data_IF_475400748771
#
_entry.id   IF_475400748771
#
_cell.length_a   1.000
_cell.length_b   1.000
_cell.length_c   1.000
_cell.angle_alpha   90.00
_cell.angle_beta   90.00
_cell.angle_gamma   90.00
#
_symmetry.space_group_name_H-M   'P 1'
#
loop_
_entity.id
_entity.type
_entity.pdbx_description
1 polymer ?
#
# COMPACT_ATOMS: atom_id res chain seq x y z
N UNK A 1 24.90 -7.24 7.69
CA UNK A 1 23.37 -7.34 7.38
C UNK A 1 23.35 -9.18 7.39
N UNK A 2 22.66 -9.26 7.49
CA UNK A 2 22.45 -11.09 8.12
C UNK A 2 20.92 -11.19 6.89
N UNK A 3 21.07 -11.79 6.02
CA UNK A 3 19.81 -12.10 5.24
C UNK A 3 19.37 -13.49 5.41
N UNK A 4 17.96 -13.33 4.93
CA UNK A 4 16.98 -14.54 5.25
C UNK A 4 17.28 -15.42 4.90
N UNK A 5 18.22 -15.96 4.14
CA UNK A 5 19.09 -17.13 3.94
C UNK A 5 19.50 -17.78 5.35
N UNK A 6 20.66 -16.79 5.66
CA UNK A 6 21.65 -16.62 7.06
C UNK A 6 20.79 -16.84 8.07
N UNK A 7 19.49 -16.24 8.16
CA UNK A 7 18.76 -16.58 9.38
C UNK A 7 17.70 -17.77 9.33
N UNK A 8 17.39 -18.37 8.20
CA UNK A 8 16.47 -19.78 8.16
C UNK A 8 17.75 -20.58 8.49
N UNK A 9 19.17 -20.60 7.65
CA UNK A 9 20.03 -21.46 8.06
C UNK A 9 20.73 -21.95 9.35
N UNK A 10 20.23 -20.65 10.13
CA UNK A 10 20.81 -20.77 11.66
C UNK A 10 19.38 -21.49 12.38
N UNK A 11 18.26 -21.04 12.05
CA UNK A 11 17.05 -21.50 12.48
C UNK A 11 17.06 -22.83 12.42
N UNK A 12 17.41 -23.53 11.22
CA UNK A 12 17.08 -25.30 10.92
C UNK A 12 18.09 -25.84 12.24
N UNK A 13 19.22 -24.91 12.60
CA UNK A 13 20.58 -25.61 13.71
C UNK A 13 19.33 -25.76 15.42
N UNK A 14 19.02 -24.56 15.28
CA UNK A 14 17.98 -24.59 16.46
C UNK A 14 16.86 -25.06 17.03
N UNK A 15 15.51 -25.01 15.59
CA UNK A 15 14.19 -25.66 15.76
C UNK A 15 14.04 -25.49 14.10
N UNK A 16 13.45 -27.06 13.34
CA UNK A 16 13.88 -27.40 12.74
C UNK A 16 12.27 -27.64 12.06
N UNK A 17 11.28 -27.51 13.18
CA UNK A 17 10.11 -27.32 13.08
C UNK A 17 9.59 -25.75 12.56
N UNK A 18 9.96 -24.83 13.72
CA UNK A 18 10.12 -23.80 13.19
C UNK A 18 10.48 -23.16 12.24
N UNK A 19 11.59 -23.35 11.38
CA UNK A 19 12.71 -23.44 10.25
C UNK A 19 11.55 -23.57 9.19
N UNK A 20 10.84 -24.96 9.25
CA UNK A 20 9.98 -25.26 7.54
C UNK A 20 8.94 -24.03 8.12
N UNK A 21 7.80 -24.17 9.21
CA UNK A 21 7.17 -23.11 8.90
C UNK A 21 7.47 -21.53 8.63
N UNK A 22 9.09 -20.82 9.01
CA UNK A 22 8.73 -20.10 8.47
C UNK A 22 9.29 -19.36 7.08
N UNK A 23 10.01 -20.93 6.90
CA UNK A 23 10.73 -20.97 5.40
C UNK A 23 9.22 -20.98 4.56
N UNK A 24 7.61 -21.60 4.97
CA UNK A 24 6.80 -22.16 4.34
C UNK A 24 5.76 -20.53 4.29
N UNK A 25 5.90 -19.64 5.26
CA UNK A 25 5.20 -18.14 5.35
C UNK A 25 5.86 -17.60 4.57
N UNK A 26 7.74 -17.15 3.99
CA UNK A 26 8.35 -16.13 3.65
C UNK A 26 8.03 -17.09 1.73
N UNK A 27 7.79 -17.74 1.94
CA UNK A 27 8.00 -18.78 0.41
C UNK A 27 5.99 -18.04 -0.57
N UNK A 28 5.33 -18.24 1.09
CA UNK A 28 3.80 -17.93 0.38
C UNK A 28 3.86 -16.50 0.28
N UNK A 29 4.51 -15.43 1.39
CA UNK A 29 4.71 -14.16 1.03
C UNK A 29 5.14 -13.79 -0.07
N UNK A 30 6.12 -14.48 -0.78
CA UNK A 30 7.05 -14.38 -2.29
C UNK A 30 5.99 -14.41 -3.23
N UNK A 31 5.20 -15.51 -3.27
CA UNK A 31 4.37 -15.96 -3.98
C UNK A 31 3.34 -14.92 -4.24
N UNK A 32 2.80 -14.59 -3.05
CA UNK A 32 1.71 -12.92 -2.84
C UNK A 32 2.28 -11.86 -3.80
N UNK A 33 3.96 -11.46 -3.63
CA UNK A 33 4.15 -10.67 -4.10
C UNK A 33 4.10 -10.52 -5.31
N UNK A 34 4.99 -12.07 -6.14
CA UNK A 34 5.53 -11.99 -7.30
C UNK A 34 4.00 -11.79 -8.32
N UNK A 35 2.72 -12.99 -8.11
CA UNK A 35 1.39 -12.96 -8.35
C UNK A 35 0.93 -11.21 -8.43
N UNK A 36 1.19 -10.61 -7.46
CA UNK A 36 0.85 -9.02 -7.18
C UNK A 36 1.62 -8.56 -8.08
N UNK A 37 2.49 -8.68 -8.32
CA UNK A 37 3.54 -8.07 -9.30
C UNK A 37 3.47 -7.74 -10.76
N UNK A 38 2.91 -9.04 -11.45
CA UNK A 38 2.46 -9.66 -12.42
C UNK A 38 1.36 -9.01 -12.54
N UNK A 39 0.37 -8.82 -11.90
CA UNK A 39 -0.97 -8.01 -12.17
C UNK A 39 -0.60 -6.83 -12.24
N UNK A 40 0.79 -6.27 -11.67
CA UNK A 40 0.62 -4.19 -11.77
C UNK A 40 1.44 -3.76 -13.16
N UNK A 41 2.27 -4.91 -14.08
CA UNK A 41 3.12 -4.72 -14.63
C UNK A 41 2.46 -3.94 -15.92
N UNK A 42 1.00 -3.93 -15.90
CA UNK A 42 0.27 -3.43 -17.04
C UNK A 42 -0.07 -1.55 -17.22
N UNK A 43 0.23 -1.22 -15.68
CA UNK A 43 0.19 0.10 -15.32
C UNK A 43 1.41 1.10 -15.06
N UNK A 44 2.69 0.46 -15.85
CA UNK A 44 3.46 1.50 -15.13
C UNK A 44 3.29 2.81 -15.82
N UNK A 45 3.44 4.03 -15.74
CA UNK A 45 3.14 5.24 -15.36
C UNK A 45 2.08 6.09 -15.88
N UNK A 46 1.29 5.01 -15.04
CA UNK A 46 -0.23 6.17 -15.17
C UNK A 46 0.33 7.01 -13.43
N UNK A 47 -0.51 8.51 -13.32
CA UNK A 47 -0.93 9.03 -12.11
C UNK A 47 -2.48 9.54 -11.78
N UNK A 48 -2.69 9.77 -10.76
CA UNK A 48 -3.87 10.56 -10.53
C UNK A 48 -3.87 10.85 -9.37
N UNK A 49 -4.89 11.62 -8.91
CA UNK A 49 -4.71 12.96 -8.17
C UNK A 49 -6.14 12.96 -7.14
N UNK A 50 -6.50 12.10 -6.01
CA UNK A 50 -7.34 11.98 -5.17
C UNK A 50 -7.64 13.95 -4.15
N UNK A 51 -9.02 13.67 -3.88
CA UNK A 51 -9.63 14.83 -3.45
C UNK A 51 -8.49 16.66 -3.67
N UNK A 52 -7.65 16.48 -4.66
CA UNK A 52 -7.01 17.37 -5.07
C UNK A 52 -5.72 17.78 -3.76
N UNK A 53 -5.74 16.62 -2.80
CA UNK A 53 -4.88 16.63 -1.81
C UNK A 53 -3.80 15.53 -1.82
N UNK A 54 -3.82 14.40 -2.80
CA UNK A 54 -3.11 13.52 -2.59
C UNK A 54 -2.87 12.76 -4.21
N UNK A 55 -1.74 12.55 -4.79
CA UNK A 55 -1.23 12.12 -6.26
C UNK A 55 -1.19 10.71 -5.73
N UNK A 56 -1.02 9.43 -6.75
CA UNK A 56 -0.60 8.39 -6.65
C UNK A 56 -0.24 7.88 -7.68
N UNK A 57 1.10 7.57 -7.84
CA UNK A 57 2.18 7.35 -9.24
C UNK A 57 1.94 5.43 -9.24
N UNK A 58 1.57 5.24 -10.07
CA UNK A 58 2.52 3.64 -10.53
C UNK A 58 3.87 3.65 -10.55
N UNK A 59 4.36 3.35 -10.05
CA UNK A 59 5.87 3.10 -10.01
C UNK A 59 6.47 1.60 -10.23
N UNK A 60 7.79 0.98 -10.25
CA UNK A 60 8.33 -0.16 -10.89
C UNK A 60 7.98 -1.42 -10.00
N UNK A 61 7.63 -0.71 -8.70
CA UNK A 61 7.40 -1.70 -7.20
C UNK A 61 6.10 -1.54 -6.86
N UNK A 62 5.02 -0.97 -7.25
CA UNK A 62 3.86 -0.27 -6.86
C UNK A 62 3.87 0.92 -6.79
N UNK A 63 2.23 1.27 -6.45
CA UNK A 63 1.88 1.99 -5.90
C UNK A 63 2.02 3.27 -4.82
N UNK A 64 2.97 4.41 -5.34
CA UNK A 64 3.61 5.64 -4.40
C UNK A 64 2.38 7.16 -4.08
N UNK A 65 2.43 6.78 -2.46
CA UNK A 65 1.41 7.92 -2.39
C UNK A 65 1.92 9.11 -2.32
N UNK A 66 1.67 10.44 -2.40
CA UNK A 66 2.68 11.52 -2.11
C UNK A 66 1.40 12.39 -1.57
N UNK A 67 1.72 12.87 -0.47
CA UNK A 67 0.75 13.82 -0.32
C UNK A 67 1.29 15.59 -0.89
N UNK A 68 -0.37 16.54 -0.99
CA UNK A 68 0.12 17.41 -2.12
C UNK A 68 -0.04 18.47 -1.06
N UNK A 69 0.06 18.35 0.32
CA UNK A 69 -0.62 19.23 1.44
C UNK A 69 0.84 19.95 1.32
N UNK A 70 2.21 18.85 1.58
CA UNK A 70 3.35 19.23 2.33
C UNK A 70 4.50 19.40 1.77
N UNK A 71 5.63 20.15 1.99
CA UNK A 71 6.54 20.46 0.93
C UNK A 71 7.42 19.43 1.18
N UNK A 72 7.42 18.45 1.61
CA UNK A 72 7.99 17.18 1.62
C UNK A 72 7.73 16.56 -0.03
N UNK A 73 8.96 16.22 -0.77
CA UNK A 73 9.10 15.86 -2.27
C UNK A 73 8.85 14.56 -2.44
N UNK A 74 9.32 13.55 -1.33
CA UNK A 74 9.07 12.29 -0.96
C UNK A 74 7.30 11.57 -1.10
N UNK A 75 7.30 10.40 -1.05
CA UNK A 75 5.94 9.73 -0.69
C UNK A 75 5.41 9.44 0.47
N UNK A 76 5.10 9.31 0.38
CA UNK A 76 4.10 9.07 2.03
C UNK A 76 4.66 7.73 2.15
N UNK A 77 4.29 6.36 1.35
CA UNK A 77 4.15 5.49 1.23
C UNK A 77 4.29 4.63 -0.33
N UNK A 78 4.65 3.59 -0.44
CA UNK A 78 4.77 2.33 -1.54
C UNK A 78 3.74 1.31 -0.94
N UNK A 79 2.50 1.46 -2.00
CA UNK A 79 2.00 0.37 -1.32
C UNK A 79 1.94 -0.77 -2.80
N UNK A 80 1.44 -1.74 -2.41
CA UNK A 80 1.48 -2.86 -3.33
C UNK A 80 0.19 -3.43 -3.74
N UNK A 81 -0.55 -2.40 -3.28
CA UNK A 81 -2.46 -2.70 -3.45
C UNK A 81 -3.08 -1.66 -3.47
N UNK A 82 -4.08 -1.08 -3.51
CA UNK A 82 -4.57 -0.34 -3.77
C UNK A 82 -5.57 0.30 -2.42
N UNK A 83 -6.14 -1.12 -1.63
CA UNK A 83 -6.38 -1.60 -0.83
C UNK A 83 -5.99 -0.74 0.78
N UNK A 84 -4.37 -1.24 0.31
CA UNK A 84 -3.88 -0.64 2.09
C UNK A 84 -3.90 0.85 1.68
N UNK A 85 -3.57 1.34 0.50
CA UNK A 85 -3.10 2.69 -0.18
C UNK A 85 -4.65 3.66 0.06
N UNK A 86 -5.45 3.09 0.25
CA UNK A 86 -6.72 4.22 0.21
C UNK A 86 -7.10 4.10 1.86
N UNK A 87 -7.02 3.03 2.70
CA UNK A 87 -7.37 3.15 4.08
C UNK A 87 -6.10 4.43 4.72
N UNK A 88 -4.57 4.24 4.37
CA UNK A 88 -3.82 5.16 4.89
C UNK A 88 -3.86 6.42 4.70
N UNK A 89 -4.49 6.59 3.12
CA UNK A 89 -4.76 8.10 2.65
C UNK A 89 -5.79 8.50 3.48
N UNK A 90 -6.88 7.76 3.58
CA UNK A 90 -7.96 8.24 4.92
C UNK A 90 -7.36 8.51 6.32
N UNK A 91 -6.72 7.28 6.54
CA UNK A 91 -6.18 7.54 7.88
C UNK A 91 -5.35 8.89 8.34
N UNK A 92 -4.55 9.16 7.14
CA UNK A 92 -3.70 10.66 7.09
C UNK A 92 -4.33 12.11 6.78
N UNK A 93 -5.75 11.65 6.03
CA UNK A 93 -6.68 12.90 5.71
C UNK A 93 -6.94 13.23 6.51
N UNK A 94 -7.86 12.46 7.61
CA UNK A 94 -9.06 12.57 8.74
C UNK A 94 -7.40 13.21 9.94
N UNK A 95 -6.45 12.79 10.12
CA UNK A 95 -5.36 12.91 11.10
C UNK A 95 -5.11 14.12 10.97
N UNK A 96 -5.68 14.98 10.04
CA UNK A 96 -5.20 16.28 9.61
C UNK A 96 -6.21 17.40 9.81
N UNK A 97 -7.52 16.64 9.30
CA UNK A 97 -8.83 17.21 9.81
C UNK A 97 -9.02 17.43 10.93
N UNK A 98 -8.44 17.43 11.99
CA UNK A 98 -8.25 17.68 13.43
C UNK A 98 -9.76 16.67 13.70
N UNK A 99 -10.08 16.97 14.95
CA UNK A 99 -10.88 16.09 16.31
C UNK A 99 -12.13 16.10 15.69
N UNK A 100 -12.59 15.21 14.69
CA UNK A 100 -14.00 15.00 14.17
C UNK A 100 -14.42 13.67 14.97
N UNK A 101 -16.00 14.41 15.73
CA UNK A 101 -16.98 13.23 16.13
C UNK A 101 -17.17 11.92 15.36
N UNK A 102 -17.66 11.20 15.92
CA UNK A 102 -18.04 9.40 15.30
C UNK A 102 -18.97 9.64 14.43
N UNK A 103 -19.59 10.78 13.72
CA UNK A 103 -20.63 11.22 12.66
C UNK A 103 -19.90 12.09 11.65
N UNK A 104 -19.26 12.98 12.02
CA UNK A 104 -18.01 13.71 10.77
C UNK A 104 -17.44 12.64 10.11
N UNK A 105 -16.75 11.85 11.50
CA UNK A 105 -15.59 10.81 10.88
C UNK A 105 -16.29 9.66 9.52
N UNK A 106 -17.26 9.06 10.01
CA UNK A 106 -18.11 8.08 9.01
C UNK A 106 -18.43 9.16 7.60
N UNK A 107 -18.63 10.56 7.81
CA UNK A 107 -19.27 11.18 6.57
C UNK A 107 -18.06 11.55 5.67
N UNK A 108 -16.91 11.80 6.35
CA UNK A 108 -15.63 12.20 5.15
C UNK A 108 -15.08 10.53 5.27
N UNK A 109 -15.30 9.55 5.81
CA UNK A 109 -14.58 8.23 5.29
C UNK A 109 -15.45 8.23 3.96
N UNK A 110 -16.58 7.87 4.33
CA UNK A 110 -17.49 7.84 3.24
C UNK A 110 -16.92 8.96 1.99
N UNK A 111 -17.05 10.19 2.26
CA UNK A 111 -16.83 11.17 1.31
C UNK A 111 -15.28 10.71 0.19
N UNK A 112 -13.90 10.42 0.82
CA UNK A 112 -12.81 10.19 1.03
C UNK A 112 -13.03 8.59 0.12
N UNK A 113 -13.70 7.92 0.26
CA UNK A 113 -13.71 6.46 -0.19
C UNK A 113 -14.65 6.38 -1.80
N UNK A 114 -15.60 7.34 -1.73
CA UNK A 114 -15.97 7.89 -2.97
C UNK A 114 -15.09 8.61 -3.94
N UNK A 115 -14.16 9.36 -3.17
CA UNK A 115 -12.87 10.31 -4.00
C UNK A 115 -11.80 9.11 -4.90
N UNK A 116 -11.68 8.21 -4.11
CA UNK A 116 -10.90 6.97 -4.23
C UNK A 116 -11.54 6.18 -5.81
N UNK A 117 -12.71 5.52 -5.16
CA UNK A 117 -13.66 5.03 -6.22
C UNK A 117 -13.31 5.86 -7.94
N UNK A 118 -13.49 6.86 -7.32
CA UNK A 118 -13.57 7.87 -9.08
C UNK A 118 -11.79 8.05 -9.42
N UNK A 119 -11.65 8.73 -8.50
CA UNK A 119 -10.03 8.51 -9.35
C UNK A 119 -9.60 7.15 -9.59
N UNK A 120 -9.90 6.29 -8.81
CA UNK A 120 -9.21 4.79 -9.22
C UNK A 120 -9.88 4.36 -10.58
N UNK A 121 -11.02 4.08 -10.86
CA UNK A 121 -11.47 4.14 -12.15
C UNK A 121 -10.90 4.90 -13.55
N UNK A 122 -10.91 6.29 -13.27
CA UNK A 122 -10.17 7.43 -14.27
C UNK A 122 -8.70 6.50 -14.17
N UNK A 123 -7.92 6.94 -13.22
CA UNK A 123 -7.03 5.41 -13.55
C UNK A 123 -6.63 4.09 -14.27
N UNK A 124 -7.97 3.74 -14.55
CA UNK A 124 -7.46 2.32 -15.33
C UNK A 124 -7.81 0.99 -14.53
N UNK A 125 -7.72 1.04 -13.51
CA UNK A 125 -7.47 -0.03 -11.98
C UNK A 125 -8.74 -0.71 -12.19
N UNK A 126 -9.40 -0.45 -12.62
CA UNK A 126 -10.66 -0.83 -12.34
C UNK A 126 -11.78 -1.92 -13.61
N UNK A 127 -11.12 -2.29 -14.14
CA UNK A 127 -11.25 -3.84 -15.23
C UNK A 127 -11.04 -4.59 -14.38
#
# INVERSE_FOLDING_TARGET
>A
MTDFYAFIDWLWGRDPRLAVRTQDYHDSWHKLLTHHHESQQETIGGQCIIDGRYRIISEKYGLALYSLMERNEGPLAIYHSPGPLFADLIAHSIRRSGHLDAGDFIAESARLLKACQVAWAEFGGGK
#
